data_IF_554436391751
#
_entry.id   IF_554436391751
#
_cell.length_a   1.000
_cell.length_b   1.000
_cell.length_c   1.000
_cell.angle_alpha   90.00
_cell.angle_beta   90.00
_cell.angle_gamma   90.00
#
_symmetry.space_group_name_H-M   'P 1'
#
loop_
_entity.id
_entity.type
_entity.pdbx_description
1 polymer ?
#
# COMPACT_ATOMS: atom_id res chain seq x y z
N UNK A 1 -3.59 -12.53 15.55
CA UNK A 1 -2.92 -11.97 14.64
C UNK A 1 -3.25 -12.51 12.88
N UNK A 2 -3.53 -11.44 12.28
CA UNK A 2 -4.06 -11.63 10.82
C UNK A 2 -2.44 -12.33 10.16
N UNK A 3 -2.29 -12.90 8.81
CA UNK A 3 -1.41 -13.08 8.35
C UNK A 3 -1.50 -12.33 6.77
N UNK A 4 -0.38 -11.38 6.39
CA UNK A 4 -0.50 -10.37 5.53
C UNK A 4 -0.22 -11.58 4.38
N UNK A 5 0.52 -12.92 4.59
CA UNK A 5 0.98 -13.59 3.88
C UNK A 5 -0.29 -13.71 2.57
N UNK A 6 -1.41 -14.15 3.49
CA UNK A 6 -2.70 -14.68 2.66
C UNK A 6 -3.30 -13.29 2.07
N UNK A 7 -2.98 -12.16 2.67
CA UNK A 7 -3.87 -10.92 1.64
C UNK A 7 -3.32 -11.40 -0.01
N UNK A 8 -4.78 -11.03 -0.85
CA UNK A 8 -4.79 -10.86 -2.10
C UNK A 8 -5.31 -9.52 -2.98
N UNK A 9 -6.16 -8.66 -1.91
CA UNK A 9 -6.77 -7.73 -2.08
C UNK A 9 -6.67 -6.81 -0.89
N UNK A 10 -6.48 -5.29 -1.07
CA UNK A 10 -6.77 -3.97 -0.01
C UNK A 10 -7.26 -3.63 -1.06
N UNK A 11 -8.40 -2.77 0.01
CA UNK A 11 -8.75 -1.31 -0.55
C UNK A 11 -7.90 -0.37 0.64
N UNK A 12 -7.50 0.82 -0.32
CA UNK A 12 -6.92 1.72 0.15
C UNK A 12 -7.46 3.51 0.20
N UNK A 13 -8.30 3.37 1.52
CA UNK A 13 -8.89 4.54 1.86
C UNK A 13 -8.05 5.87 2.04
N UNK A 14 -8.47 6.82 1.46
CA UNK A 14 -7.57 8.08 2.16
C UNK A 14 -8.51 8.64 2.38
N UNK A 15 -8.03 9.65 3.87
CA UNK A 15 -8.46 9.71 5.00
C UNK A 15 -9.01 11.40 4.61
N UNK A 16 -8.42 11.66 3.71
CA UNK A 16 -8.77 13.63 3.56
C UNK A 16 -10.02 13.05 1.78
N UNK A 17 -10.35 12.32 1.15
CA UNK A 17 -11.52 12.42 0.85
C UNK A 17 -12.91 11.57 1.50
N UNK A 18 -13.75 12.30 0.98
CA UNK A 18 -15.13 11.77 1.65
C UNK A 18 -15.41 10.25 0.97
N UNK A 19 -16.57 9.78 1.86
CA UNK A 19 -16.81 8.39 1.35
C UNK A 19 -18.14 7.82 2.10
N UNK A 20 -19.40 7.99 1.77
CA UNK A 20 -20.94 7.62 2.22
C UNK A 20 -20.58 6.70 3.06
N UNK A 21 -21.93 6.36 4.26
CA UNK A 21 -21.58 4.81 4.87
C UNK A 21 -22.20 4.28 3.91
N UNK A 22 -22.90 4.15 3.15
CA UNK A 22 -22.99 2.82 2.24
C UNK A 22 -22.29 2.44 1.36
N UNK A 23 -21.54 3.32 0.67
CA UNK A 23 -19.90 2.79 -0.26
C UNK A 23 -18.68 2.46 1.07
N UNK A 24 -19.03 2.60 1.95
CA UNK A 24 -17.86 2.46 2.74
C UNK A 24 -18.59 1.00 3.69
N UNK A 25 -20.11 0.76 3.72
CA UNK A 25 -20.26 -0.74 4.05
C UNK A 25 -20.22 -1.82 3.33
N UNK A 26 -20.48 -1.61 1.77
CA UNK A 26 -19.93 -2.10 0.72
C UNK A 26 -18.77 -2.61 0.67
N UNK A 27 -18.14 -1.36 0.61
CA UNK A 27 -16.53 -2.10 0.42
C UNK A 27 -16.09 -3.00 1.84
N UNK A 28 -16.11 -2.51 2.63
CA UNK A 28 -16.23 -3.63 3.91
C UNK A 28 -16.79 -4.63 4.01
N UNK A 29 -17.56 -5.03 3.17
CA UNK A 29 -18.77 -6.61 3.25
C UNK A 29 -18.02 -7.00 1.93
N UNK A 30 -17.28 -6.16 1.40
CA UNK A 30 -17.02 -7.05 0.02
C UNK A 30 -15.89 -7.97 -0.30
N UNK A 31 -15.59 -9.03 1.17
CA UNK A 31 -14.88 -9.97 1.60
C UNK A 31 -13.38 -9.64 0.70
N UNK A 32 -12.85 -8.26 0.54
CA UNK A 32 -11.40 -7.71 0.60
C UNK A 32 -10.70 -8.25 1.96
N UNK A 33 -9.50 -8.40 1.47
CA UNK A 33 -8.53 -9.22 2.97
C UNK A 33 -8.29 -8.01 4.08
N UNK A 34 -8.50 -6.56 3.51
CA UNK A 34 -7.74 -5.59 4.17
C UNK A 34 -8.20 -4.52 4.12
N UNK A 35 -8.67 -3.81 4.81
CA UNK A 35 -8.58 -1.80 4.56
C UNK A 35 -7.16 -1.26 5.45
N UNK A 36 -6.78 -0.65 4.28
CA UNK A 36 -5.83 0.22 4.42
C UNK A 36 -6.18 1.53 4.16
N UNK A 37 -6.17 2.41 5.41
CA UNK A 37 -5.94 3.74 5.48
C UNK A 37 -5.13 4.31 5.04
N UNK A 38 -4.67 5.58 4.14
CA UNK A 38 -3.38 5.98 3.63
C UNK A 38 -3.62 6.96 2.34
N UNK A 39 -2.96 7.99 2.56
CA UNK A 39 -2.62 9.03 1.60
C UNK A 39 -1.45 9.85 1.09
N UNK A 40 -1.10 10.99 0.71
CA UNK A 40 -0.16 11.67 0.07
C UNK A 40 0.10 13.34 0.55
N UNK A 41 -1.65 14.05 0.89
CA UNK A 41 -1.88 15.02 1.21
C UNK A 41 -2.80 14.69 2.46
N UNK A 42 -2.89 16.11 2.67
CA UNK A 42 -3.85 16.59 3.74
C UNK A 42 -4.22 15.58 5.07
N UNK A 43 -3.24 14.51 5.19
CA UNK A 43 -3.02 13.51 6.28
C UNK A 43 -3.31 14.00 7.30
N UNK A 44 -4.15 13.93 8.55
CA UNK A 44 -4.59 14.56 9.62
C UNK A 44 -4.47 13.64 10.60
N UNK A 45 -4.19 13.56 11.74
CA UNK A 45 -4.56 12.87 13.10
C UNK A 45 -6.02 12.76 13.15
N UNK A 46 -6.96 13.95 12.86
CA UNK A 46 -8.55 13.95 13.05
C UNK A 46 -8.98 13.23 11.97
N UNK A 47 -8.74 13.09 10.80
CA UNK A 47 -9.30 12.36 9.58
C UNK A 47 -8.84 11.20 9.12
N UNK A 48 -7.73 10.70 10.10
CA UNK A 48 -7.36 9.10 10.16
C UNK A 48 -8.23 8.74 11.35
N UNK A 49 -8.68 9.21 12.18
CA UNK A 49 -9.45 8.71 13.58
C UNK A 49 -10.66 8.61 13.25
N UNK A 50 -11.61 9.62 12.52
CA UNK A 50 -12.92 9.79 12.19
C UNK A 50 -12.94 8.42 10.96
N UNK A 51 -12.11 8.40 9.75
CA UNK A 51 -12.02 7.18 8.82
C UNK A 51 -11.91 5.89 9.98
N UNK A 52 -11.01 5.81 10.87
CA UNK A 52 -10.60 4.64 11.37
C UNK A 52 -12.02 3.99 12.07
N UNK A 53 -12.26 4.93 12.85
CA UNK A 53 -13.73 4.61 14.05
C UNK A 53 -14.82 4.87 12.97
N UNK A 54 -15.10 4.88 11.72
CA UNK A 54 -15.64 3.80 11.16
C UNK A 54 -15.75 2.88 10.66
N UNK A 55 -14.41 2.33 9.76
CA UNK A 55 -14.24 0.92 9.40
C UNK A 55 -14.03 0.07 10.44
N UNK A 56 -13.80 0.80 11.79
CA UNK A 56 -13.60 -0.22 13.31
C UNK A 56 -14.96 -0.84 13.63
N UNK A 57 -15.74 -0.98 13.10
CA UNK A 57 -17.41 -1.16 13.04
C UNK A 57 -17.67 -3.29 12.41
N UNK A 58 -16.79 -3.12 11.52
CA UNK A 58 -16.47 -4.51 10.48
C UNK A 58 -15.81 -5.31 11.10
N UNK A 59 -15.94 -6.55 10.82
CA UNK A 59 -14.81 -7.52 11.58
C UNK A 59 -13.68 -7.96 10.48
N UNK A 60 -12.81 -7.10 9.65
CA UNK A 60 -11.59 -7.17 9.07
C UNK A 60 -10.63 -6.53 9.20
N UNK A 61 -9.10 -7.07 9.09
CA UNK A 61 -8.13 -5.87 9.27
C UNK A 61 -7.65 -4.84 9.13
N UNK A 62 -7.70 -4.12 9.72
CA UNK A 62 -7.10 -2.19 9.15
C UNK A 62 -5.44 -1.97 9.34
N UNK A 63 -5.50 -1.41 8.40
CA UNK A 63 -4.41 -0.98 8.23
C UNK A 63 -3.56 0.66 8.00
N UNK A 64 -2.75 1.13 9.00
CA UNK A 64 -2.55 2.52 8.19
C UNK A 64 -0.97 2.16 7.76
N UNK A 65 -0.75 3.00 6.41
CA UNK A 65 0.20 3.45 5.63
C UNK A 65 0.34 4.72 6.41
N UNK A 66 2.08 4.89 7.28
CA UNK A 66 1.82 6.17 6.95
C UNK A 66 3.03 7.11 6.35
N UNK A 67 2.13 7.85 6.46
CA UNK A 67 2.93 8.90 5.36
C UNK A 67 3.81 9.64 6.33
N UNK A 68 3.12 10.26 7.62
CA UNK A 68 3.84 11.28 7.83
C UNK A 68 3.89 11.04 9.51
N UNK A 69 4.95 11.49 10.71
CA UNK A 69 4.69 10.92 11.53
C UNK A 69 3.74 11.68 12.73
N UNK A 70 2.83 13.27 12.07
CA UNK A 70 1.80 13.03 13.07
C UNK A 70 0.40 12.64 12.74
N UNK A 71 0.12 11.49 11.61
CA UNK A 71 -0.41 10.60 11.04
C UNK A 71 -0.58 9.53 12.50
N UNK A 72 0.70 8.93 13.04
CA UNK A 72 0.89 7.88 13.85
C UNK A 72 -0.02 7.88 14.98
N UNK A 73 -1.10 6.68 14.89
CA UNK A 73 -2.03 6.64 16.44
C UNK A 73 -2.15 5.37 16.49
N UNK A 74 -2.57 5.18 17.72
CA UNK A 74 -2.78 3.33 18.48
C UNK A 74 -4.28 3.02 17.32
N UNK A 75 -4.32 1.91 17.42
CA UNK A 75 -5.72 1.15 17.12
C UNK A 75 -5.97 0.74 15.55
N UNK A 76 -4.37 0.31 15.13
CA UNK A 76 -4.49 -0.62 13.40
C UNK A 76 -4.17 -1.62 14.53
N UNK A 77 -4.42 -2.59 13.29
CA UNK A 77 -3.94 -4.24 13.58
C UNK A 77 -2.75 -4.09 12.86
N UNK A 78 -2.26 -3.47 11.83
CA UNK A 78 -0.40 -3.08 10.90
C UNK A 78 -0.33 -1.61 10.78
N UNK A 79 1.04 -1.45 10.47
CA UNK A 79 1.41 -0.21 10.38
C UNK A 79 2.33 -0.42 9.38
N UNK A 80 1.73 -0.07 7.83
CA UNK A 80 3.30 0.18 7.26
C UNK A 80 3.55 1.26 7.02
N UNK A 81 5.18 0.76 7.00
CA UNK A 81 6.13 1.87 7.08
C UNK A 81 6.98 1.68 6.01
N UNK A 82 6.68 2.74 4.86
CA UNK A 82 7.73 2.87 3.68
C UNK A 82 8.98 3.52 3.74
N UNK A 83 9.78 2.70 2.93
CA UNK A 83 11.35 3.09 3.02
C UNK A 83 11.12 3.00 1.65
N UNK A 84 11.46 5.11 1.01
CA UNK A 84 11.32 4.61 -0.54
C UNK A 84 12.54 4.09 -1.11
N UNK A 85 12.53 3.20 -1.92
CA UNK A 85 13.85 2.83 -2.13
C UNK A 85 14.68 3.41 -2.86
N UNK A 86 13.90 3.92 -4.09
CA UNK A 86 14.24 4.89 -5.52
C UNK A 86 14.37 6.59 -5.33
N UNK A 87 14.06 6.61 -3.44
CA UNK A 87 14.37 7.83 -3.21
C UNK A 87 16.01 8.73 -3.53
N UNK A 88 15.72 9.97 -4.10
CA UNK A 88 16.94 10.40 -4.26
C UNK A 88 17.78 11.71 -2.53
N UNK A 89 16.54 11.53 -1.59
CA UNK A 89 16.37 11.98 -0.69
C UNK A 89 16.29 11.02 0.36
N UNK A 90 17.53 11.01 0.95
CA UNK A 90 17.69 10.30 2.06
C UNK A 90 16.62 10.33 3.40
N UNK A 91 16.17 11.20 3.50
CA UNK A 91 14.92 11.13 4.84
C UNK A 91 14.26 10.55 4.21
N UNK A 92 13.81 10.08 3.36
CA UNK A 92 12.49 9.36 3.01
C UNK A 92 12.78 7.81 2.86
N UNK A 93 14.10 7.77 2.53
CA UNK A 93 14.64 6.04 2.65
C UNK A 93 14.80 5.30 4.01
N UNK A 94 15.35 6.45 5.23
CA UNK A 94 15.64 5.91 6.59
C UNK A 94 15.47 7.30 7.71
N UNK A 95 15.80 8.20 7.18
CA UNK A 95 16.08 9.52 7.96
C UNK A 95 14.48 9.74 8.42
N UNK A 96 13.20 9.36 8.13
CA UNK A 96 11.31 9.57 9.10
C UNK A 96 12.05 8.63 9.70
N UNK A 97 12.56 7.28 9.47
CA UNK A 97 12.11 5.90 9.98
C UNK A 97 12.93 6.55 11.58
N UNK A 98 14.12 6.96 11.07
CA UNK A 98 15.16 6.86 12.69
C UNK A 98 14.36 8.14 13.66
N UNK A 99 13.71 8.97 12.87
CA UNK A 99 13.00 10.05 14.09
C UNK A 99 11.44 9.05 14.63
N UNK A 100 11.09 8.17 13.89
CA UNK A 100 9.97 7.50 14.25
C UNK A 100 10.35 6.90 15.45
N UNK A 101 11.61 6.25 15.10
CA UNK A 101 11.90 5.05 16.04
C UNK A 101 12.97 5.57 17.26
N UNK A 102 12.99 7.11 17.37
CA UNK A 102 13.57 7.58 18.61
C UNK A 102 12.33 8.06 19.23
N UNK A 103 11.11 8.58 18.55
CA UNK A 103 9.85 8.89 19.10
C UNK A 103 9.08 7.59 19.80
N UNK A 104 8.86 7.37 19.28
CA UNK A 104 8.01 6.25 19.31
C UNK A 104 8.65 4.86 19.97
N UNK A 105 9.87 4.33 19.44
CA UNK A 105 10.43 3.00 19.34
C UNK A 105 10.23 2.45 20.99
N UNK A 106 9.88 3.18 22.14
CA UNK A 106 9.62 2.23 23.21
C UNK A 106 8.11 1.99 23.78
N UNK A 107 7.20 2.44 22.40
CA UNK A 107 6.05 2.17 22.66
C UNK A 107 5.28 1.32 21.59
N UNK A 108 6.51 0.84 20.08
CA UNK A 108 6.22 0.21 19.26
C UNK A 108 5.83 -1.18 19.57
N UNK A 109 4.92 -1.55 19.00
CA UNK A 109 4.72 -3.44 19.14
C UNK A 109 5.09 -3.79 17.78
N UNK A 110 6.89 -4.31 17.26
CA UNK A 110 7.23 -4.62 16.13
C UNK A 110 6.87 -5.69 15.48
N UNK A 111 5.83 -6.40 16.16
CA UNK A 111 4.84 -7.41 15.49
C UNK A 111 3.65 -6.60 14.57
N UNK A 112 3.10 -5.71 15.17
CA UNK A 112 2.34 -5.32 14.27
C UNK A 112 2.71 -4.01 13.33
N UNK A 113 3.98 -3.62 13.18
CA UNK A 113 4.63 -3.23 12.18
C UNK A 113 4.97 -3.85 10.71
N UNK A 114 5.18 -3.58 9.51
CA UNK A 114 5.01 -4.28 8.51
C UNK A 114 6.12 -3.09 7.20
N UNK A 115 7.49 -3.64 7.41
CA UNK A 115 8.34 -2.49 6.78
C UNK A 115 8.45 -2.99 5.28
N UNK A 116 8.14 -1.78 4.54
CA UNK A 116 7.87 -2.10 3.03
C UNK A 116 9.06 -1.18 2.25
N UNK A 117 9.40 -2.08 1.60
CA UNK A 117 10.37 -1.22 0.31
C UNK A 117 9.40 -0.49 -0.77
N UNK A 118 9.55 0.60 -0.98
CA UNK A 118 8.51 1.13 -1.88
C UNK A 118 9.41 1.88 -2.72
N UNK A 119 8.79 1.69 -4.08
CA UNK A 119 9.72 1.93 -5.15
C UNK A 119 8.40 2.52 -6.27
N UNK A 120 8.26 3.79 -6.43
CA UNK A 120 7.39 4.98 -7.11
C UNK A 120 7.52 4.64 -8.49
N UNK A 121 7.01 4.44 -8.77
CA UNK A 121 7.03 4.60 -10.69
C UNK A 121 6.75 5.40 -11.43
N UNK A 122 5.42 6.05 -11.13
CA UNK A 122 4.62 7.12 -11.91
C UNK A 122 5.37 8.80 -11.28
N UNK A 123 6.27 9.44 -12.37
CA UNK A 123 6.74 10.28 -12.55
C UNK A 123 5.52 11.84 -12.09
N UNK A 124 4.60 11.71 -12.40
CA UNK A 124 3.26 12.53 -12.53
C UNK A 124 2.86 12.59 -11.05
N UNK A 125 3.15 11.48 -10.30
CA UNK A 125 2.01 10.82 -9.11
C UNK A 125 2.67 11.95 -7.80
N UNK A 126 1.96 12.64 -6.96
CA UNK A 126 2.16 13.29 -5.74
C UNK A 126 3.24 12.71 -4.88
N UNK A 127 3.59 11.53 -4.74
CA UNK A 127 4.57 10.90 -4.39
C UNK A 127 6.02 11.00 -4.49
N UNK A 128 6.06 10.68 -6.02
CA UNK A 128 7.40 10.53 -6.85
C UNK A 128 7.74 12.37 -6.82
N UNK A 129 6.93 13.44 -6.39
CA UNK A 129 7.42 14.85 -6.36
C UNK A 129 7.44 15.16 -4.68
N UNK A 130 6.75 14.29 -3.64
CA UNK A 130 6.92 14.76 -2.59
C UNK A 130 8.14 13.86 -2.34
N UNK A 131 8.73 12.81 -2.61
CA UNK A 131 9.82 11.57 -1.77
C UNK A 131 11.04 12.34 -2.81
N UNK A 132 10.83 12.81 -4.03
CA UNK A 132 12.00 13.15 -4.70
C UNK A 132 12.85 11.65 -5.35
N UNK A 133 11.57 10.70 -5.79
CA UNK A 133 11.62 9.25 -6.35
C UNK A 133 12.63 10.21 -7.76
N UNK A 134 13.61 9.08 -8.01
CA UNK A 134 13.88 8.24 -9.43
C UNK A 134 13.18 7.57 -10.27
N UNK A 135 11.90 8.07 -10.98
CA UNK A 135 11.15 7.36 -11.56
C UNK A 135 11.84 6.82 -12.97
N UNK A 136 12.86 7.35 -13.66
CA UNK A 136 13.10 6.58 -14.67
C UNK A 136 13.89 5.75 -14.28
N UNK A 137 13.48 4.27 -14.10
CA UNK A 137 13.82 3.16 -13.89
C UNK A 137 13.81 2.35 -15.31
N UNK A 138 14.69 1.46 -15.51
CA UNK A 138 14.87 0.43 -16.41
C UNK A 138 14.51 -0.89 -15.93
N UNK A 139 14.30 -1.96 -16.15
CA UNK A 139 13.55 -2.79 -16.00
C UNK A 139 14.99 -3.62 -15.10
N UNK A 140 16.43 -3.84 -15.40
CA UNK A 140 17.42 -4.21 -14.51
C UNK A 140 17.45 -3.06 -12.99
N UNK A 141 17.16 -2.00 -13.27
CA UNK A 141 16.69 -1.20 -11.77
C UNK A 141 15.84 -2.27 -10.93
N UNK A 142 14.54 -2.62 -11.26
CA UNK A 142 13.77 -2.88 -10.50
C UNK A 142 14.36 -4.21 -10.21
N UNK A 143 14.67 -4.91 -11.08
CA UNK A 143 15.62 -6.53 -10.67
C UNK A 143 16.14 -6.41 -9.60
N UNK A 144 17.14 -4.76 -9.42
CA UNK A 144 17.95 -4.91 -8.37
C UNK A 144 17.39 -3.88 -7.14
N UNK A 145 16.37 -3.51 -7.54
CA UNK A 145 15.55 -3.20 -6.10
C UNK A 145 14.81 -3.89 -5.87
N UNK A 146 14.10 -4.91 -6.30
CA UNK A 146 14.08 -5.99 -5.80
C UNK A 146 15.03 -7.31 -4.88
N UNK A 147 16.11 -7.61 -5.69
CA UNK A 147 16.89 -8.41 -4.67
C UNK A 147 17.58 -7.66 -3.45
N UNK A 148 17.53 -5.73 -3.30
CA UNK A 148 18.14 -5.60 -2.33
C UNK A 148 16.63 -5.40 -1.17
N UNK A 149 15.80 -5.59 -1.61
CA UNK A 149 13.82 -5.46 -0.74
C UNK A 149 14.79 -7.26 -0.36
N UNK A 150 14.46 -8.22 -1.22
CA UNK A 150 14.28 -9.75 -0.78
C UNK A 150 15.84 -9.89 0.26
N UNK A 151 17.10 -9.75 -0.63
CA UNK A 151 18.60 -10.24 0.21
C UNK A 151 19.22 -9.28 1.08
N UNK A 152 19.25 -8.13 0.64
CA UNK A 152 20.33 -7.02 1.38
C UNK A 152 19.14 -6.69 2.80
N UNK A 153 17.86 -6.21 2.44
CA UNK A 153 17.17 -5.77 3.68
C UNK A 153 15.91 -6.31 4.07
N UNK A 154 15.83 -8.01 3.80
CA UNK A 154 14.82 -8.74 4.08
C UNK A 154 13.39 -7.81 4.30
N UNK A 155 12.81 -7.31 3.56
CA UNK A 155 11.68 -6.65 3.74
C UNK A 155 10.49 -7.75 3.62
N UNK A 156 9.53 -7.57 4.49
CA UNK A 156 8.01 -8.77 4.56
C UNK A 156 7.72 -7.91 2.85
N UNK A 157 7.30 -6.76 2.57
CA UNK A 157 6.85 -6.56 1.56
C UNK A 157 7.95 -5.21 0.38
N UNK A 158 7.90 -6.02 -0.82
CA UNK A 158 7.99 -4.69 -1.28
C UNK A 158 6.36 -4.21 -2.26
N UNK A 159 6.58 -2.99 -2.61
CA UNK A 159 5.90 -2.26 -2.99
C UNK A 159 5.93 -1.51 -4.49
N UNK A 160 5.42 -2.09 -4.94
CA UNK A 160 5.33 -1.19 -6.62
C UNK A 160 4.22 -0.25 -7.01
N UNK A 161 4.26 1.07 -6.39
CA UNK A 161 3.33 2.22 -6.57
C UNK A 161 3.35 3.12 -8.20
N UNK A 162 2.10 3.32 -8.63
CA UNK A 162 1.78 4.00 -9.78
C UNK A 162 0.41 4.96 -9.60
N UNK A 163 0.84 5.22 -8.19
CA UNK A 163 -0.30 6.23 -8.29
C UNK A 163 -0.71 7.15 -9.12
N UNK A 164 -2.43 6.80 -9.41
CA UNK A 164 -3.04 7.71 -10.28
C UNK A 164 -3.21 7.47 -11.74
N UNK A 165 -2.21 6.05 -11.68
CA UNK A 165 -1.85 5.35 -13.47
C UNK A 165 -1.69 4.12 -13.66
N UNK A 166 -2.27 3.53 -14.16
CA UNK A 166 -2.11 1.56 -14.28
C UNK A 166 -0.67 1.93 -14.50
N UNK A 167 -0.43 1.03 -14.03
CA UNK A 167 0.95 0.73 -14.15
C UNK A 167 1.27 -0.43 -15.43
N UNK A 168 2.51 -0.68 -15.82
CA UNK A 168 3.41 -1.33 -16.89
C UNK A 168 3.37 -2.91 -16.17
N UNK A 169 2.97 -3.73 -16.66
CA UNK A 169 2.88 -5.31 -15.77
C UNK A 169 4.35 -6.02 -15.93
N UNK A 170 5.31 -5.18 -16.96
CA UNK A 170 6.25 -5.66 -17.30
C UNK A 170 7.02 -5.85 -16.25
N UNK A 171 7.25 -4.27 -15.80
CA UNK A 171 7.71 -4.02 -14.67
C UNK A 171 7.62 -4.48 -13.01
N UNK A 172 6.30 -4.68 -13.23
CA UNK A 172 5.52 -5.99 -12.40
C UNK A 172 6.31 -6.83 -12.16
N UNK A 173 6.68 -7.73 -13.15
CA UNK A 173 6.99 -8.82 -13.47
C UNK A 173 8.44 -9.15 -12.79
N UNK A 174 9.15 -8.05 -13.60
CA UNK A 174 10.21 -7.93 -13.14
C UNK A 174 10.57 -8.01 -11.74
N UNK A 175 10.40 -7.48 -11.22
CA UNK A 175 10.12 -7.27 -9.75
C UNK A 175 10.09 -9.27 -9.02
N UNK A 176 8.53 -9.46 -9.31
CA UNK A 176 8.11 -10.84 -9.26
C UNK A 176 9.21 -11.74 -9.07
N UNK A 177 10.10 -11.54 -10.19
CA UNK A 177 11.07 -12.60 -10.25
C UNK A 177 12.29 -12.75 -9.54
N UNK A 178 12.53 -11.75 -8.82
CA UNK A 178 13.10 -11.80 -7.98
C UNK A 178 13.27 -11.41 -6.90
N UNK A 179 11.66 -11.86 -6.29
CA UNK A 179 11.41 -11.86 -4.59
C UNK A 179 11.05 -13.81 -4.92
N UNK A 180 10.75 -14.04 -2.69
CA UNK A 180 11.08 -14.81 -2.79
C UNK A 180 10.47 -15.47 -1.32
N UNK A 181 11.18 -14.28 -1.00
CA UNK A 181 10.45 -14.26 0.65
C UNK A 181 9.94 -13.09 1.24
N UNK A 182 9.85 -12.06 0.15
CA UNK A 182 9.40 -10.66 0.22
C UNK A 182 8.33 -10.43 -0.57
N UNK A 183 6.75 -10.25 0.07
CA UNK A 183 6.09 -10.25 -0.61
C UNK A 183 5.99 -9.08 -1.63
N UNK A 184 5.14 -9.31 -2.95
CA UNK A 184 4.97 -8.39 -3.75
C UNK A 184 3.66 -7.61 -3.71
N UNK A 185 3.43 -6.25 -3.54
CA UNK A 185 2.21 -5.36 -3.69
C UNK A 185 2.63 -4.61 -4.54
N UNK A 186 1.30 -4.60 -5.23
CA UNK A 186 0.99 -3.68 -6.36
C UNK A 186 -0.38 -2.37 -6.25
N UNK A 187 0.32 -1.34 -6.68
CA UNK A 187 -0.58 0.07 -6.49
C UNK A 187 -0.65 0.89 -7.41
N UNK A 188 -1.89 1.28 -8.15
CA UNK A 188 -1.89 2.37 -9.10
C UNK A 188 -2.79 1.89 -10.22
N UNK A 189 -3.86 2.60 -10.23
CA UNK A 189 -4.40 3.19 -11.41
C UNK A 189 -5.90 1.93 -11.64
N UNK A 190 -5.55 0.72 -10.75
CA UNK A 190 -6.60 -0.75 -11.04
C UNK A 190 -8.21 0.24 -11.15
N UNK A 191 -9.00 0.14 -12.17
CA UNK A 191 -10.17 0.87 -12.81
C UNK A 191 -11.26 -0.21 -12.97
N UNK A 192 -10.67 -1.57 -13.44
CA UNK A 192 -11.66 -3.02 -13.84
C UNK A 192 -10.89 -4.14 -13.31
N UNK A 193 -11.90 -4.87 -13.39
CA UNK A 193 -12.62 -6.61 -13.07
C UNK A 193 -10.74 -6.78 -13.84
N UNK A 194 -10.99 -7.11 -14.86
CA UNK A 194 -9.67 -6.90 -16.38
C UNK A 194 -8.34 -7.06 -15.52
N UNK A 195 -8.39 -5.24 -15.08
CA UNK A 195 -6.79 -4.67 -14.97
C UNK A 195 -6.82 -5.50 -13.12
N UNK A 196 -7.53 -5.94 -12.48
CA UNK A 196 -7.21 -6.39 -11.01
C UNK A 196 -6.83 -7.82 -11.09
N UNK A 197 -7.74 -8.57 -11.79
CA UNK A 197 -6.73 -10.07 -12.47
C UNK A 197 -5.33 -9.85 -12.94
N UNK A 198 -5.05 -9.09 -13.97
CA UNK A 198 -3.81 -9.11 -14.61
C UNK A 198 -2.98 -9.00 -13.62
N UNK A 199 -3.03 -7.55 -12.34
CA UNK A 199 -2.19 -7.55 -11.69
C UNK A 199 -1.87 -8.70 -10.48
N UNK A 200 -3.03 -9.03 -10.43
CA UNK A 200 -3.13 -10.51 -8.95
C UNK A 200 -2.40 -11.20 -9.60
N UNK A 201 -2.11 -11.87 -10.76
CA UNK A 201 -1.46 -12.71 -11.52
C UNK A 201 -0.06 -12.85 -11.39
N UNK A 202 0.49 -11.46 -11.11
CA UNK A 202 2.10 -11.29 -10.69
C UNK A 202 2.03 -10.91 -9.49
N UNK A 203 1.42 -9.83 -9.09
CA UNK A 203 1.37 -9.49 -7.61
C UNK A 203 0.88 -10.72 -6.55
N UNK A 204 1.29 -10.60 -5.44
CA UNK A 204 1.30 -11.66 -4.42
C UNK A 204 -0.67 -10.52 -3.64
N UNK A 205 -0.31 -9.16 -3.76
CA UNK A 205 -0.92 -8.59 -3.23
C UNK A 205 -1.87 -7.43 -4.02
N UNK A 206 -3.11 -7.32 -4.57
CA UNK A 206 -2.99 -5.78 -5.12
C UNK A 206 -3.83 -4.47 -4.37
N UNK A 207 -3.26 -3.58 -4.24
CA UNK A 207 -3.89 -2.41 -3.26
C UNK A 207 -5.02 -1.35 -4.62
N UNK A 208 -6.13 -1.53 -4.06
CA UNK A 208 -7.34 -1.01 -4.97
C UNK A 208 -7.58 0.48 -4.43
N UNK A 209 -7.64 1.69 -4.83
CA UNK A 209 -7.99 3.09 -4.22
C UNK A 209 -8.93 3.89 -4.88
N UNK A 210 -8.27 4.32 -5.97
CA UNK A 210 -8.77 6.00 -6.19
C UNK A 210 -10.40 5.59 -7.07
N UNK A 211 -10.41 4.57 -7.71
CA UNK A 211 -11.88 3.47 -8.41
C UNK A 211 -12.86 3.66 -7.30
N UNK A 212 -12.66 3.56 -6.01
CA UNK A 212 -13.70 3.85 -5.21
C UNK A 212 -14.53 5.03 -5.15
N UNK A 213 -13.41 6.27 -5.32
CA UNK A 213 -14.61 7.80 -4.97
C UNK A 213 -14.80 7.27 -6.77
N UNK A 214 -14.77 6.96 -7.68
CA UNK A 214 -15.14 7.08 -9.02
C UNK A 214 -16.12 6.34 -9.21
N UNK A 215 -16.27 5.03 -9.19
CA UNK A 215 -17.16 4.00 -9.38
C UNK A 215 -17.11 2.79 -8.15
N UNK A 216 -18.12 2.78 -7.68
CA UNK A 216 -18.09 1.96 -6.43
C UNK A 216 -18.16 0.55 -6.99
N UNK A 217 -19.11 0.21 -7.79
CA UNK A 217 -19.56 -0.87 -8.13
C UNK A 217 -17.99 -1.36 -9.15
N UNK A 218 -17.76 -0.88 -10.09
CA UNK A 218 -16.14 -0.76 -10.66
C UNK A 218 -14.94 -1.72 -9.68
N UNK A 219 -14.97 -0.82 -8.17
CA UNK A 219 -13.95 -1.14 -7.23
C UNK A 219 -14.46 -2.47 -6.62
N UNK A 220 -15.81 -2.46 -6.51
CA UNK A 220 -16.46 -4.06 -6.04
C UNK A 220 -15.84 -5.36 -6.80
N UNK A 221 -15.85 -4.81 -7.90
CA UNK A 221 -16.14 -5.79 -8.61
C UNK A 221 -14.02 -6.45 -9.27
N UNK A 222 -13.44 -5.76 -8.03
CA UNK A 222 -11.71 -5.72 -8.35
C UNK A 222 -11.83 -6.98 -7.10
N UNK A 223 -12.26 -7.17 -6.55
CA UNK A 223 -12.28 -8.19 -5.26
C UNK A 223 -12.39 -9.37 -5.98
N UNK A 224 -13.60 -9.64 -6.90
CA UNK A 224 -13.33 -11.16 -7.89
C UNK A 224 -12.15 -12.05 -8.02
N UNK A 225 -11.23 -11.75 -7.94
CA UNK A 225 -9.43 -12.52 -8.14
C UNK A 225 -9.48 -13.29 -7.13
N UNK A 226 -10.44 -13.17 -5.53
CA UNK A 226 -10.29 -13.92 -4.86
C UNK A 226 -11.03 -15.42 -5.08
N UNK A 227 -12.00 -15.01 -6.09
CA UNK A 227 -12.64 -15.96 -6.47
C UNK A 227 -12.44 -17.38 -7.37
N UNK A 228 -11.37 -16.72 -7.56
CA UNK A 228 -10.19 -17.73 -8.87
C UNK A 228 -9.02 -18.65 -8.28
N UNK A 229 -8.97 -18.48 -7.05
CA UNK A 229 -7.87 -18.78 -6.28
C UNK A 229 -8.11 -19.83 -4.95
N UNK A 230 -9.25 -20.85 -5.75
CA UNK A 230 -9.39 -22.30 -5.23
C UNK A 230 -9.29 -23.36 -6.07
#
# INVERSE_FOLDING_TARGET
MYDIKKWRHIFKLDPAKHISDDDLDAICMSQTDAIMIGGTDDVTEDNVIHLMSRVRRYPLPLALEISNLESVMPGFDYYFVPTVLNSTDVSFHNGILLQALKTFGHSIDFEEVIFEGYVVCNPESKVAKHTKANTSLSIEDIEAYAQMANYMYRLPVMYIEYSGEYGDSSIVKAASEHLTETQLFYGGGISSERQAFEMASIADTIIVGDIIYKDIKKALKTVKIKESSK
#
